data_IF_237731060987
#
_entry.id   IF_237731060987
#
_cell.length_a   1.000
_cell.length_b   1.000
_cell.length_c   1.000
_cell.angle_alpha   90.00
_cell.angle_beta   90.00
_cell.angle_gamma   90.00
#
_symmetry.space_group_name_H-M   'P 1'
#
loop_
_entity.id
_entity.type
_entity.pdbx_description
1 polymer ?
#
# COMPACT_ATOMS: atom_id res chain seq x y z
N UNK A 1 -29.23 19.64 15.48
CA UNK A 1 -27.84 18.47 15.78
C UNK A 1 -26.41 18.95 14.96
N UNK A 2 -25.57 19.62 15.72
CA UNK A 2 -24.93 19.45 15.32
C UNK A 2 -23.66 18.43 14.70
N UNK A 3 -23.16 18.76 13.34
CA UNK A 3 -22.53 17.77 12.80
C UNK A 3 -21.04 18.16 12.99
N UNK A 4 -20.03 17.10 14.13
CA UNK A 4 -18.78 17.06 14.15
C UNK A 4 -18.47 16.63 13.15
N UNK A 5 -16.99 17.26 12.74
CA UNK A 5 -16.88 16.68 11.09
C UNK A 5 -15.80 15.36 12.21
N UNK A 6 -15.92 14.33 11.54
CA UNK A 6 -14.67 13.13 12.17
C UNK A 6 -13.28 13.21 12.23
N UNK A 7 -12.67 14.76 11.10
CA UNK A 7 -11.59 14.80 11.14
C UNK A 7 -11.06 15.42 12.82
N UNK A 8 -11.86 16.34 13.47
CA UNK A 8 -11.72 17.14 15.16
C UNK A 8 -11.89 15.54 15.89
N UNK A 9 -12.78 14.90 15.97
CA UNK A 9 -12.92 13.55 16.78
C UNK A 9 -11.68 12.11 17.01
N UNK A 10 -11.04 12.54 15.41
CA UNK A 10 -9.87 11.81 15.37
C UNK A 10 -8.50 12.46 16.04
N UNK A 11 -8.67 13.78 15.49
CA UNK A 11 -7.47 14.50 16.09
C UNK A 11 -7.11 14.51 17.56
N UNK A 12 -8.54 14.98 18.35
CA UNK A 12 -8.56 14.82 19.62
C UNK A 12 -8.20 13.53 19.97
N UNK A 13 -8.55 12.38 19.38
CA UNK A 13 -8.42 11.33 20.47
C UNK A 13 -6.54 10.72 19.57
N UNK A 14 -6.06 11.36 19.11
CA UNK A 14 -4.70 10.94 18.66
C UNK A 14 -4.97 9.56 17.26
N UNK A 15 -6.29 9.26 16.92
CA UNK A 15 -6.53 8.28 15.99
C UNK A 15 -6.20 8.02 14.56
N UNK A 16 -5.14 7.57 14.30
CA UNK A 16 -4.90 7.54 13.09
C UNK A 16 -6.38 7.27 11.78
N UNK A 17 -6.18 8.18 11.15
CA UNK A 17 -7.30 7.59 10.16
C UNK A 17 -7.66 6.51 9.23
N UNK A 18 -8.27 6.06 9.37
CA UNK A 18 -8.51 4.29 8.89
C UNK A 18 -8.02 3.98 7.77
N UNK A 19 -8.03 5.29 6.75
CA UNK A 19 -7.31 5.07 5.01
C UNK A 19 -5.76 5.12 4.92
N UNK A 20 -5.15 5.94 6.07
CA UNK A 20 -3.98 5.54 6.44
C UNK A 20 -3.69 4.11 6.86
N UNK A 21 -3.85 4.05 8.20
CA UNK A 21 -3.81 2.16 8.57
C UNK A 21 -3.77 1.32 7.14
N UNK A 22 -5.00 1.57 6.51
CA UNK A 22 -4.41 0.72 5.24
C UNK A 22 -3.82 0.72 4.61
N UNK A 23 -3.30 2.24 3.92
CA UNK A 23 -2.88 2.59 3.06
C UNK A 23 -1.06 1.40 3.99
N UNK A 24 -0.56 1.46 5.18
CA UNK A 24 0.77 1.66 6.08
C UNK A 24 0.81 -0.04 5.83
N UNK A 25 -0.78 -0.58 5.78
CA UNK A 25 -0.76 -2.14 6.29
C UNK A 25 -0.45 -2.74 4.44
N UNK A 26 -1.02 -2.24 3.53
CA UNK A 26 -0.72 -2.12 2.17
C UNK A 26 0.42 -2.29 1.38
N UNK A 27 1.20 -1.13 1.98
CA UNK A 27 2.75 -1.01 1.70
C UNK A 27 3.41 -2.08 3.00
N UNK A 28 2.97 -2.32 3.70
CA UNK A 28 4.22 -3.52 4.70
C UNK A 28 3.89 -4.69 4.19
N UNK A 29 2.83 -5.30 3.96
CA UNK A 29 2.69 -6.14 2.76
C UNK A 29 3.51 -6.45 1.51
N UNK A 30 3.29 -5.32 0.72
CA UNK A 30 4.02 -5.27 -0.98
C UNK A 30 5.17 -5.27 -0.50
N UNK A 31 6.13 -4.53 0.85
CA UNK A 31 7.50 -4.75 0.40
C UNK A 31 7.96 -6.04 1.09
N UNK A 32 6.77 -6.74 2.04
CA UNK A 32 7.12 -8.43 2.05
C UNK A 32 7.10 -9.35 0.61
N UNK A 33 6.22 -8.85 -0.37
CA UNK A 33 5.93 -9.70 -1.28
C UNK A 33 7.21 -9.27 -2.07
N UNK A 34 8.16 -7.74 -2.04
CA UNK A 34 9.17 -7.88 -2.83
C UNK A 34 10.51 -8.21 -2.54
N UNK A 35 10.58 -8.73 -1.04
CA UNK A 35 11.67 -9.86 -0.90
C UNK A 35 11.18 -11.32 -0.45
N UNK A 36 10.25 -11.74 -1.17
CA UNK A 36 9.20 -13.12 -0.84
C UNK A 36 10.31 -13.64 -2.26
N UNK A 37 10.56 -15.25 -2.25
CA UNK A 37 11.62 -15.70 -3.07
C UNK A 37 10.31 -15.82 -4.19
N UNK A 38 11.09 -15.72 -5.65
CA UNK A 38 10.17 -15.90 -6.85
C UNK A 38 9.26 -17.31 -7.16
N UNK A 39 9.87 -18.26 -5.98
CA UNK A 39 9.34 -19.98 -6.22
C UNK A 39 8.13 -19.97 -5.29
N UNK A 40 7.53 -19.06 -4.67
CA UNK A 40 6.57 -19.03 -3.72
C UNK A 40 5.59 -19.05 -4.72
N UNK A 41 4.61 -19.64 -4.53
CA UNK A 41 3.02 -19.38 -5.39
C UNK A 41 2.43 -18.08 -5.02
N UNK A 42 2.57 -17.38 -4.20
CA UNK A 42 2.31 -16.28 -3.87
C UNK A 42 2.68 -15.13 -4.85
N UNK A 43 3.74 -15.16 -4.45
CA UNK A 43 4.38 -14.09 -5.38
C UNK A 43 4.23 -13.89 -7.23
N UNK A 44 4.01 -15.44 -7.35
CA UNK A 44 4.01 -15.89 -9.01
C UNK A 44 2.13 -15.23 -9.27
N UNK A 45 1.52 -15.68 -8.60
CA UNK A 45 0.30 -15.40 -8.66
C UNK A 45 -0.17 -13.65 -8.63
N UNK A 46 1.08 -12.98 -7.84
CA UNK A 46 0.96 -11.43 -7.83
C UNK A 46 1.81 -11.12 -9.08
N UNK A 47 2.84 -11.20 -9.69
CA UNK A 47 3.32 -11.16 -10.72
C UNK A 47 2.09 -11.42 -12.25
N UNK A 48 1.51 -12.67 -11.90
CA UNK A 48 0.88 -12.58 -13.24
C UNK A 48 0.07 -11.78 -13.79
N UNK A 49 -0.08 -11.34 -15.14
CA UNK A 49 -0.57 -10.49 -15.70
C UNK A 49 -2.09 -11.03 -16.23
N UNK A 50 -3.40 -10.39 -15.74
CA UNK A 50 -4.68 -10.99 -16.02
C UNK A 50 -4.81 -10.27 -17.81
N UNK A 51 -4.97 -10.63 -18.28
CA UNK A 51 -4.93 -10.17 -20.04
C UNK A 51 -6.29 -9.41 -20.21
N UNK A 52 -7.34 -10.07 -19.32
CA UNK A 52 -8.86 -9.36 -19.60
C UNK A 52 -9.32 -9.49 -18.54
N UNK A 53 -9.45 -8.11 -18.04
CA UNK A 53 -11.02 -7.71 -16.76
C UNK A 53 -12.55 -8.35 -16.85
N UNK A 54 -12.84 -9.25 -16.15
CA UNK A 54 -14.39 -9.51 -16.17
C UNK A 54 -15.20 -8.33 -15.79
N UNK A 55 -16.09 -8.25 -16.52
CA UNK A 55 -17.20 -7.09 -16.18
C UNK A 55 -17.52 -7.23 -15.27
N UNK A 56 -17.76 -6.00 -14.15
CA UNK A 56 -18.01 -5.38 -13.06
C UNK A 56 -16.44 -5.68 -11.36
N UNK A 57 -15.60 -5.69 -12.56
CA UNK A 57 -14.11 -5.70 -11.72
C UNK A 57 -14.12 -4.17 -11.62
N UNK A 58 -13.44 -3.53 -10.69
CA UNK A 58 -12.70 -2.45 -10.31
C UNK A 58 -11.78 -1.78 -11.14
N UNK A 59 -12.18 -0.92 -11.74
CA UNK A 59 -10.85 -0.38 -12.79
C UNK A 59 -9.30 0.03 -12.27
N UNK A 60 -9.67 0.12 -10.57
CA UNK A 60 -7.98 0.20 -9.95
C UNK A 60 -7.89 -0.92 -9.54
N UNK A 61 -6.00 -1.20 -9.76
CA UNK A 61 -5.72 -2.75 -9.34
C UNK A 61 -4.76 -2.30 -8.24
N UNK A 62 -4.65 -3.37 -7.79
CA UNK A 62 -3.90 -2.75 -6.42
C UNK A 62 -2.65 -2.78 -6.65
N UNK A 63 -1.85 -2.64 -7.47
CA UNK A 63 -1.07 -2.48 -8.26
C UNK A 63 -0.79 -0.40 -8.04
N UNK A 64 -1.87 -0.83 -8.94
CA UNK A 64 -2.24 0.75 -9.31
C UNK A 64 -2.53 1.86 -8.06
N UNK A 65 -3.12 1.04 -6.76
CA UNK A 65 -3.66 1.99 -5.13
C UNK A 65 -2.42 2.37 -5.02
N UNK A 66 -0.79 0.57 -4.92
CA UNK A 66 0.14 0.85 -4.01
C UNK A 66 0.91 1.86 -5.05
N UNK A 67 1.39 2.14 -6.42
CA UNK A 67 2.02 3.54 -6.92
C UNK A 67 1.18 4.32 -6.41
N UNK A 68 -0.04 4.90 -6.38
CA UNK A 68 -0.28 6.11 -6.13
C UNK A 68 -0.62 6.40 -4.54
N UNK A 69 0.03 5.62 -3.68
CA UNK A 69 0.21 5.81 -2.41
C UNK A 69 1.73 5.97 -2.21
N UNK A 70 2.60 5.29 -3.14
CA UNK A 70 4.41 5.57 -3.30
C UNK A 70 4.47 6.98 -3.85
N UNK A 71 3.97 7.39 -4.86
CA UNK A 71 3.86 8.69 -5.32
C UNK A 71 3.06 9.61 -4.65
N UNK A 72 2.24 9.42 -3.84
CA UNK A 72 1.97 10.70 -2.76
C UNK A 72 3.00 10.98 -1.67
N UNK A 73 3.45 10.12 -1.78
CA UNK A 73 4.71 9.90 -0.39
C UNK A 73 5.98 10.04 -1.11
N UNK A 74 6.07 10.78 -2.27
CA UNK A 74 7.21 10.70 -3.08
C UNK A 74 8.30 9.74 -3.43
N UNK A 75 7.80 8.61 -3.47
CA UNK A 75 8.54 7.58 -3.97
C UNK A 75 8.22 6.84 -5.65
N UNK A 76 8.97 6.92 -6.06
CA UNK A 76 9.03 6.22 -7.55
C UNK A 76 9.07 4.54 -7.06
N UNK A 77 7.64 3.77 -8.20
CA UNK A 77 7.77 2.14 -8.22
C UNK A 77 9.44 1.32 -8.02
N UNK A 78 10.04 2.47 -8.74
CA UNK A 78 11.70 1.25 -9.07
C UNK A 78 12.50 1.72 -8.23
N UNK A 79 12.36 3.26 -7.15
CA UNK A 79 13.15 3.30 -5.96
C UNK A 79 12.39 2.49 -4.73
N UNK A 80 11.38 2.62 -4.33
CA UNK A 80 10.02 1.62 -3.32
C UNK A 80 10.92 0.05 -3.90
N UNK A 81 11.05 -0.55 -5.15
CA UNK A 81 11.39 -1.89 -5.16
C UNK A 81 12.73 -2.50 -4.71
N UNK A 82 13.84 -0.95 -4.68
CA UNK A 82 15.20 -1.27 -4.36
C UNK A 82 15.08 -0.67 -2.90
N UNK A 83 14.32 -0.33 -1.87
CA UNK A 83 14.32 0.19 -0.30
C UNK A 83 13.79 -1.02 -0.13
N UNK A 84 12.84 -1.37 -0.38
CA UNK A 84 12.02 -3.07 0.39
C UNK A 84 13.47 -3.71 0.64
N UNK A 85 14.20 -4.29 0.06
CA UNK A 85 15.57 -4.94 0.28
C UNK A 85 15.87 -5.03 1.18
N UNK A 86 15.91 -3.64 2.18
CA UNK A 86 16.05 -3.32 2.95
C UNK A 86 15.05 -3.01 4.03
N UNK A 87 14.85 -4.26 5.17
CA UNK A 87 13.42 -4.57 5.51
C UNK A 87 13.12 -3.18 7.18
N UNK A 88 14.92 -2.94 7.43
CA UNK A 88 14.69 -1.80 8.88
C UNK A 88 14.30 -0.44 7.55
N UNK A 89 14.64 -0.35 6.68
CA UNK A 89 14.46 1.41 6.06
C UNK A 89 12.89 1.58 5.34
N UNK A 90 13.03 0.02 4.38
CA UNK A 90 10.91 0.17 4.02
C UNK A 90 10.34 -0.09 5.25
N UNK A 91 10.56 -0.65 6.53
CA UNK A 91 9.52 -0.36 7.89
C UNK A 91 9.28 1.57 8.09
N UNK A 92 10.80 1.81 8.01
CA UNK A 92 11.09 3.12 8.48
C UNK A 92 9.68 3.94 6.98
N UNK A 93 10.10 4.19 6.06
CA UNK A 93 9.28 4.91 5.19
C UNK A 93 7.74 4.57 5.58
N UNK A 94 7.41 3.02 5.96
CA UNK A 94 5.86 2.73 5.97
C UNK A 94 5.19 3.95 7.34
N UNK A 95 6.12 3.60 8.01
CA UNK A 95 5.62 4.00 9.55
C UNK A 95 5.96 5.51 9.74
N UNK A 96 6.63 6.05 8.89
CA UNK A 96 7.18 7.71 9.45
C UNK A 96 5.81 8.49 8.71
#
# INVERSE_FOLDING_TARGET
MDRIRNAVIREELEIEATREFIKKRQLSWWGHLQRLNNKRQVKKVWEAKIIQKKKGRPRKSWNKVISDTLEKRGMTWTTAKTVTKNRKEWRKFVYS
#
